data_IF_805896904957
#
_entry.id   IF_805896904957
#
_cell.length_a   1.000
_cell.length_b   1.000
_cell.length_c   1.000
_cell.angle_alpha   90.00
_cell.angle_beta   90.00
_cell.angle_gamma   90.00
#
_symmetry.space_group_name_H-M   'P 1'
#
loop_
_entity.id
_entity.type
_entity.pdbx_description
1 polymer ?
#
# COMPACT_ATOMS: atom_id res chain seq x y z
N UNK A 1 -14.39 7.48 -13.24
CA UNK A 1 -14.08 6.53 -12.07
C UNK A 1 -12.67 7.74 -11.72
N UNK A 2 -11.68 6.90 -12.89
CA UNK A 2 -10.54 7.70 -13.13
C UNK A 2 -10.17 9.31 -12.35
N UNK A 3 -11.30 10.10 -13.29
CA UNK A 3 -11.24 11.36 -13.69
C UNK A 3 -11.77 12.15 -11.76
N UNK A 4 -12.88 11.46 -11.61
CA UNK A 4 -13.32 12.00 -9.84
C UNK A 4 -12.28 11.51 -9.02
N UNK A 5 -11.60 10.51 -8.88
CA UNK A 5 -10.59 10.02 -8.26
C UNK A 5 -9.56 11.39 -8.27
N UNK A 6 -8.71 11.82 -9.39
CA UNK A 6 -8.15 12.49 -9.80
C UNK A 6 -8.18 13.94 -9.52
N UNK A 7 -9.19 14.04 -9.48
CA UNK A 7 -9.83 15.50 -9.38
C UNK A 7 -10.03 15.31 -7.88
N UNK A 8 -10.31 14.58 -6.82
CA UNK A 8 -10.62 14.26 -5.54
C UNK A 8 -8.78 14.81 -4.54
N UNK A 9 -8.15 14.44 -5.06
CA UNK A 9 -7.02 14.77 -5.30
C UNK A 9 -5.86 15.78 -5.31
N UNK A 10 -6.62 16.49 -6.53
CA UNK A 10 -5.91 17.60 -6.68
C UNK A 10 -6.96 18.77 -5.75
N UNK A 11 -8.22 18.62 -5.56
CA UNK A 11 -9.21 19.50 -4.74
C UNK A 11 -8.23 19.77 -3.32
N UNK A 12 -7.77 18.33 -2.37
CA UNK A 12 -7.36 18.25 -1.25
C UNK A 12 -5.92 18.49 -1.62
N UNK A 13 -5.41 18.38 -2.65
CA UNK A 13 -3.50 18.63 -2.52
C UNK A 13 -2.94 18.04 -2.16
N UNK A 14 -3.21 17.30 -2.34
CA UNK A 14 -2.69 15.48 -2.14
C UNK A 14 -1.79 15.14 -3.46
N UNK A 15 -0.28 15.43 -3.25
CA UNK A 15 0.62 15.12 -3.97
C UNK A 15 0.33 13.76 -4.35
N UNK A 16 0.32 13.59 -6.01
CA UNK A 16 0.71 11.85 -6.91
C UNK A 16 1.24 12.29 -7.39
N UNK A 17 2.05 10.77 -8.18
CA UNK A 17 2.73 11.56 -9.68
C UNK A 17 1.97 10.39 -10.54
N UNK A 18 1.02 9.59 -10.34
CA UNK A 18 0.32 8.65 -10.90
C UNK A 18 -0.46 8.19 -10.43
N UNK A 19 -1.79 8.01 -11.14
CA UNK A 19 -2.85 7.21 -10.75
C UNK A 19 -3.43 6.69 -11.27
N UNK A 20 -3.66 4.90 -11.56
CA UNK A 20 -4.12 4.10 -12.13
C UNK A 20 -5.08 3.20 -11.57
N UNK A 21 -6.36 3.12 -12.11
CA UNK A 21 -7.25 2.33 -11.49
C UNK A 21 -7.43 0.78 -11.95
N UNK A 22 -7.04 0.10 -10.99
CA UNK A 22 -6.41 -1.45 -11.14
C UNK A 22 -7.73 -2.15 -10.45
N UNK A 23 -8.15 -3.08 -11.48
CA UNK A 23 -8.96 -4.08 -11.09
C UNK A 23 -8.86 -5.08 -9.81
N UNK A 24 -9.29 -5.86 -9.47
CA UNK A 24 -9.59 -6.80 -7.86
C UNK A 24 -7.82 -7.44 -7.77
N UNK A 25 -7.43 -7.94 -9.12
CA UNK A 25 -6.64 -9.00 -9.15
C UNK A 25 -5.04 -8.70 -9.67
N UNK A 26 -5.13 -7.30 -9.70
CA UNK A 26 -4.00 -6.56 -10.95
C UNK A 26 -2.96 -6.00 -9.86
N UNK A 27 -3.19 -5.96 -8.30
CA UNK A 27 -2.28 -5.28 -7.50
C UNK A 27 -0.98 -5.47 -7.63
N UNK A 28 -0.22 -7.18 -7.69
CA UNK A 28 0.98 -7.75 -7.64
C UNK A 28 1.50 -7.26 -9.38
N UNK A 29 0.47 -7.77 -10.28
CA UNK A 29 1.37 -7.12 -11.37
C UNK A 29 1.36 -5.54 -11.60
N UNK A 30 0.97 -4.33 -11.35
CA UNK A 30 0.85 -3.22 -11.31
C UNK A 30 2.23 -2.91 -10.28
N UNK A 31 1.94 -3.11 -9.19
CA UNK A 31 3.25 -3.36 -8.45
C UNK A 31 4.61 -3.82 -9.16
N UNK A 32 4.60 -4.63 -9.94
CA UNK A 32 5.72 -5.02 -10.64
C UNK A 32 5.91 -4.30 -12.03
N UNK A 33 5.25 -3.83 -12.47
CA UNK A 33 5.01 -2.68 -13.28
C UNK A 33 6.13 -1.59 -13.02
N UNK A 34 5.58 -1.34 -11.68
CA UNK A 34 5.69 0.18 -11.42
C UNK A 34 7.46 0.31 -10.81
N UNK A 35 7.61 -1.25 -10.53
CA UNK A 35 8.43 -1.55 -9.44
C UNK A 35 8.97 -0.80 -8.42
N UNK A 36 7.71 -0.61 -7.97
CA UNK A 36 7.66 0.03 -6.37
C UNK A 36 8.73 -0.91 -5.14
N UNK A 37 9.52 -0.06 -4.52
CA UNK A 37 10.04 -1.03 -3.46
C UNK A 37 8.82 -0.89 -2.48
N UNK A 38 8.00 -0.33 -1.61
CA UNK A 38 7.23 -1.06 -0.87
C UNK A 38 5.21 -0.30 -1.24
N UNK A 39 4.52 -0.82 -0.30
CA UNK A 39 3.13 -1.12 -0.50
C UNK A 39 2.39 -0.64 0.98
N UNK A 40 1.37 -0.03 0.57
CA UNK A 40 0.53 0.37 1.10
C UNK A 40 -0.96 -0.13 1.20
N UNK A 41 -1.76 -0.61 2.20
CA UNK A 41 -2.47 -1.87 1.90
C UNK A 41 -3.49 -1.70 3.11
N UNK A 42 -4.89 -2.04 3.14
CA UNK A 42 -5.71 -1.81 4.20
C UNK A 42 -6.64 -3.46 4.79
N UNK A 43 -6.71 -4.20 2.92
CA UNK A 43 -6.99 -5.53 2.92
C UNK A 43 -5.72 -6.77 3.60
N UNK A 44 -5.65 -7.46 4.45
CA UNK A 44 -4.72 -8.34 4.72
C UNK A 44 -4.73 -9.41 3.67
N UNK A 45 -5.52 -9.71 2.69
CA UNK A 45 -4.88 -10.95 2.20
C UNK A 45 -4.24 -10.28 0.81
N UNK A 46 -4.13 -8.96 0.66
CA UNK A 46 -3.85 -8.23 -0.18
C UNK A 46 -2.23 -7.70 0.00
N UNK A 47 -2.00 -7.54 1.18
CA UNK A 47 -0.94 -7.23 2.16
C UNK A 47 -0.04 -8.64 2.23
N UNK A 48 -0.16 -9.50 2.71
CA UNK A 48 -0.12 -10.81 2.17
C UNK A 48 0.74 -11.55 0.80
N UNK A 49 -0.93 -11.25 0.19
CA UNK A 49 0.11 -11.75 -1.47
C UNK A 49 0.83 -11.06 -1.78
N UNK A 50 0.67 -9.34 -1.85
CA UNK A 50 2.26 -8.51 -2.60
C UNK A 50 3.28 -8.93 -1.64
N UNK A 51 3.28 -9.13 -0.59
CA UNK A 51 4.66 -9.26 0.25
C UNK A 51 5.39 -10.73 -0.50
N UNK A 52 4.48 -11.59 -0.45
CA UNK A 52 5.16 -13.23 -0.67
C UNK A 52 5.47 -13.20 -2.08
N UNK A 53 4.87 -12.45 -3.26
CA UNK A 53 5.00 -12.24 -4.43
C UNK A 53 6.47 -11.41 -4.99
N UNK A 54 6.46 -10.00 -4.31
CA UNK A 54 7.05 -9.05 -4.55
C UNK A 54 8.74 -9.52 -3.62
N UNK A 55 8.49 -9.97 -2.25
CA UNK A 55 9.54 -9.88 -1.56
C UNK A 55 10.16 -8.47 -1.19
N UNK A 56 8.83 -7.24 -1.02
CA UNK A 56 8.79 -6.08 -0.80
C UNK A 56 7.88 -5.59 0.57
N UNK A 57 8.51 -4.66 1.37
CA UNK A 57 7.76 -4.20 2.28
C UNK A 57 6.56 -4.11 2.66
N UNK A 58 5.13 -4.19 2.86
CA UNK A 58 4.06 -3.91 2.49
C UNK A 58 3.11 -3.48 4.26
N UNK A 59 2.91 -2.05 4.39
CA UNK A 59 2.59 -1.53 5.59
C UNK A 59 0.85 -1.67 5.54
N UNK A 60 0.47 -2.95 6.65
CA UNK A 60 -1.01 -3.20 6.71
C UNK A 60 -1.48 -1.78 7.65
N UNK A 61 -2.39 -1.19 7.38
CA UNK A 61 -3.43 -0.54 8.03
C UNK A 61 -3.77 -0.90 9.24
N UNK A 62 -3.68 -1.16 10.45
CA UNK A 62 -4.52 -1.54 11.49
C UNK A 62 -6.03 -1.33 11.38
N UNK A 63 -6.56 -2.77 11.93
CA UNK A 63 -8.67 -2.59 11.30
C UNK A 63 -8.52 -3.30 12.04
N UNK A 64 -10.01 -3.51 12.82
CA UNK A 64 -10.21 -5.06 13.81
C UNK A 64 -10.31 -5.83 12.45
N UNK A 65 -10.66 -6.49 11.76
CA UNK A 65 -10.90 -7.01 10.55
C UNK A 65 -9.66 -7.86 9.81
N UNK A 66 -8.80 -7.31 9.57
CA UNK A 66 -7.55 -7.36 9.01
C UNK A 66 -6.65 -8.16 10.04
N UNK A 67 -7.07 -8.74 10.70
CA UNK A 67 -5.62 -8.75 12.21
C UNK A 67 -5.45 -10.44 12.44
N UNK A 68 -5.03 -11.04 11.43
CA UNK A 68 -4.59 -12.36 10.81
C UNK A 68 -3.27 -12.32 10.82
N UNK A 69 -2.76 -13.91 11.53
CA UNK A 69 -1.31 -13.56 10.81
C UNK A 69 -0.43 -13.08 9.47
N UNK A 70 0.57 -12.35 10.07
CA UNK A 70 1.04 -11.77 8.69
C UNK A 70 2.66 -12.32 8.91
N UNK A 71 3.10 -12.36 7.51
CA UNK A 71 4.97 -12.57 7.17
C UNK A 71 5.27 -11.54 7.91
N UNK A 72 6.86 -11.74 8.09
CA UNK A 72 7.46 -10.42 8.91
C UNK A 72 8.08 -9.43 7.67
N UNK A 73 7.89 -9.13 6.29
CA UNK A 73 7.90 -7.90 5.86
C UNK A 73 6.12 -7.51 5.42
N UNK A 74 5.21 -8.40 6.02
CA UNK A 74 4.17 -7.41 6.01
C UNK A 74 3.94 -6.89 7.77
N UNK A 75 4.24 -5.33 7.40
CA UNK A 75 4.32 -4.62 9.25
C UNK A 75 2.71 -4.03 9.37
N UNK A 76 2.14 -4.00 10.68
CA UNK A 76 0.69 -3.34 10.60
C UNK A 76 1.25 -1.89 11.55
N UNK A 77 0.41 -0.68 11.12
CA UNK A 77 0.54 0.46 11.34
C UNK A 77 -0.45 0.91 11.45
N UNK A 78 -0.67 1.72 12.43
CA UNK A 78 -1.72 2.14 12.80
C UNK A 78 -2.32 3.39 12.44
N UNK A 79 -1.59 4.70 11.81
CA UNK A 79 -1.73 5.64 11.43
C UNK A 79 -0.36 6.28 10.04
N UNK A 80 -0.91 7.34 9.80
CA UNK A 80 0.15 7.91 8.48
C UNK A 80 1.65 7.98 9.57
N UNK A 81 1.41 8.74 10.75
CA UNK A 81 2.85 8.87 11.19
C UNK A 81 3.44 7.79 11.77
N UNK A 82 3.08 6.40 12.07
CA UNK A 82 3.59 5.02 12.35
C UNK A 82 4.07 4.75 10.92
N UNK A 83 3.28 4.62 9.60
CA UNK A 83 4.02 4.24 8.56
C UNK A 83 5.24 4.95 8.40
N UNK A 84 5.43 6.20 8.60
CA UNK A 84 6.46 7.44 7.76
C UNK A 84 7.38 6.94 8.90
N UNK A 85 7.38 6.64 10.08
CA UNK A 85 8.30 6.43 11.03
C UNK A 85 9.03 4.57 10.44
N UNK A 86 8.07 3.86 9.78
CA UNK A 86 8.78 2.72 9.22
C UNK A 86 9.32 2.88 7.86
N UNK A 87 8.94 3.65 7.33
CA UNK A 87 9.85 4.36 6.10
C UNK A 87 10.83 4.52 6.20
N UNK A 88 11.08 5.37 7.16
CA UNK A 88 12.01 5.89 7.62
C UNK A 88 13.41 5.46 8.08
N UNK A 89 12.89 3.66 8.88
CA UNK A 89 13.79 3.20 9.38
C UNK A 89 14.02 2.41 8.35
N UNK A 90 13.51 1.72 7.15
CA UNK A 90 13.82 1.18 6.41
C UNK A 90 14.54 1.16 4.94
N UNK A 91 14.29 2.77 4.83
CA UNK A 91 14.94 3.01 3.42
C UNK A 91 15.63 4.66 4.05
N UNK A 92 16.28 5.01 5.28
CA UNK A 92 16.89 6.01 5.51
C UNK A 92 18.65 5.60 5.46
#
# INVERSE_FOLDING_TARGET
MLECTTAWFREHQIPFDHVELIGTHHKIETAKKFSVDAFFEDKHDNAVGIHEELDIPVFLFDTPYNRNPIPKGVIRVKDWQEANQQVQRLFA
#
